data_IF_125347121972
#
_entry.id   IF_125347121972
#
_cell.length_a   1.000
_cell.length_b   1.000
_cell.length_c   1.000
_cell.angle_alpha   90.00
_cell.angle_beta   90.00
_cell.angle_gamma   90.00
#
_symmetry.space_group_name_H-M   'P 1'
#
loop_
_entity.id
_entity.type
_entity.pdbx_description
1 polymer ?
#
# COMPACT_ATOMS: atom_id res chain seq x y z
N UNK A 1 -10.95 17.81 -22.72
CA UNK A 1 -10.71 16.48 -23.10
C UNK A 1 -9.29 16.29 -21.85
N UNK A 2 -9.64 16.17 -20.99
CA UNK A 2 -8.22 15.47 -20.18
C UNK A 2 -8.16 14.18 -20.03
N UNK A 3 -7.52 13.91 -21.45
CA UNK A 3 -7.45 12.21 -21.58
C UNK A 3 -5.67 11.57 -20.98
N UNK A 4 -6.09 11.26 -19.31
CA UNK A 4 -4.82 10.42 -19.18
C UNK A 4 -3.55 10.27 -20.47
N UNK A 5 -2.82 11.39 -19.34
CA UNK A 5 -1.50 10.95 -19.44
C UNK A 5 -1.06 10.33 -17.68
N UNK A 6 -1.29 9.39 -17.60
CA UNK A 6 -0.67 8.65 -16.45
C UNK A 6 0.66 8.58 -16.64
N UNK A 7 1.19 9.02 -15.65
CA UNK A 7 2.77 9.46 -15.53
C UNK A 7 3.41 7.52 -15.40
N UNK A 8 4.74 7.19 -15.90
CA UNK A 8 4.76 5.84 -15.49
C UNK A 8 5.15 5.41 -14.19
N UNK A 9 5.42 6.28 -13.24
CA UNK A 9 5.30 6.29 -12.05
C UNK A 9 4.11 5.77 -11.04
N UNK A 10 3.15 6.35 -11.88
CA UNK A 10 1.35 6.46 -11.57
C UNK A 10 1.27 4.37 -11.63
N UNK A 11 1.48 4.43 -13.24
CA UNK A 11 1.50 2.56 -13.44
C UNK A 11 2.38 1.90 -12.78
N UNK A 12 3.42 2.23 -12.35
CA UNK A 12 3.80 1.37 -11.29
C UNK A 12 3.28 0.97 -10.10
N UNK A 13 2.76 2.54 -9.32
CA UNK A 13 2.09 2.35 -8.25
C UNK A 13 1.00 1.40 -8.14
N UNK A 14 -0.03 1.57 -9.22
CA UNK A 14 -1.32 0.94 -9.25
C UNK A 14 -1.12 -0.33 -9.34
N UNK A 15 0.12 -0.75 -9.94
CA UNK A 15 0.65 -2.45 -10.21
C UNK A 15 1.31 -2.83 -8.91
N UNK A 16 1.76 -2.04 -8.13
CA UNK A 16 2.25 -2.46 -6.84
C UNK A 16 1.18 -2.76 -5.85
N UNK A 17 0.54 -1.78 -5.81
CA UNK A 17 -1.12 -1.97 -5.08
C UNK A 17 -1.76 -3.25 -5.64
N UNK A 18 -2.33 -3.59 -6.71
CA UNK A 18 -2.24 -4.45 -6.92
C UNK A 18 -2.15 -5.93 -6.66
N UNK A 19 -0.74 -6.10 -7.18
CA UNK A 19 0.25 -7.03 -6.90
C UNK A 19 0.06 -7.51 -5.04
N UNK A 20 0.13 -6.35 -4.29
CA UNK A 20 -0.02 -6.57 -2.89
C UNK A 20 -1.47 -6.93 -2.18
N UNK A 21 -2.62 -6.06 -2.68
CA UNK A 21 -3.82 -6.83 -2.72
C UNK A 21 -4.03 -7.95 -2.97
N UNK A 22 -3.62 -8.95 -3.62
CA UNK A 22 -4.00 -10.10 -4.43
C UNK A 22 -3.40 -11.07 -3.14
N UNK A 23 -1.75 -10.69 -2.67
CA UNK A 23 -1.58 -11.33 -1.58
C UNK A 23 -2.15 -11.19 0.09
N UNK A 24 -3.03 -10.23 -0.47
CA UNK A 24 -3.43 -9.96 1.08
C UNK A 24 -5.06 -10.53 0.81
N UNK A 25 -5.18 -10.96 -0.33
CA UNK A 25 -7.24 -11.62 -0.04
C UNK A 25 -7.02 -12.85 -0.58
N UNK A 26 -5.76 -13.49 -0.68
CA UNK A 26 -5.52 -14.70 -1.42
C UNK A 26 -4.20 -15.05 -0.45
N UNK A 27 -3.97 -15.14 1.23
CA UNK A 27 -2.79 -15.40 1.71
C UNK A 27 -2.16 -16.47 1.77
N UNK A 28 -3.20 -17.83 1.61
CA UNK A 28 -2.47 -18.95 1.45
C UNK A 28 -2.35 -19.36 -0.03
N UNK A 29 -2.31 -18.40 -1.11
CA UNK A 29 -2.28 -18.80 -2.43
C UNK A 29 -0.31 -17.88 -2.71
N UNK A 30 0.09 -19.27 -2.30
CA UNK A 30 1.80 -18.75 -2.81
C UNK A 30 2.19 -18.11 -4.13
N UNK A 31 1.26 -18.26 -5.18
CA UNK A 31 1.19 -17.94 -6.55
C UNK A 31 1.52 -16.36 -6.55
N UNK A 32 0.36 -16.16 -5.82
CA UNK A 32 0.41 -14.11 -5.56
C UNK A 32 1.48 -13.93 -5.17
N UNK A 33 2.04 -14.67 -4.16
CA UNK A 33 3.50 -13.65 -3.63
C UNK A 33 4.48 -14.31 -4.04
N UNK A 34 4.70 -15.02 -5.40
CA UNK A 34 5.49 -15.46 -6.22
C UNK A 34 5.52 -13.92 -7.67
N UNK A 35 4.58 -14.22 -7.35
CA UNK A 35 4.15 -12.64 -8.49
C UNK A 35 4.40 -11.86 -8.08
N UNK A 36 4.24 -11.25 -7.36
CA UNK A 36 4.94 -10.20 -6.46
C UNK A 36 6.19 -10.02 -6.27
N UNK A 37 6.85 -10.95 -5.90
CA UNK A 37 8.53 -11.27 -5.73
C UNK A 37 9.06 -10.86 -7.14
N UNK A 38 8.60 -12.09 -8.41
CA UNK A 38 8.72 -11.63 -9.73
C UNK A 38 8.75 -10.22 -10.17
N UNK A 39 7.53 -9.82 -10.01
CA UNK A 39 7.33 -8.51 -10.81
C UNK A 39 8.70 -7.36 -9.59
N UNK A 40 8.66 -7.54 -8.12
CA UNK A 40 9.72 -6.29 -7.81
C UNK A 40 11.39 -6.54 -8.40
N UNK A 41 11.93 -7.93 -8.69
CA UNK A 41 12.88 -8.10 -9.05
C UNK A 41 13.20 -8.14 -10.31
N UNK A 42 12.24 -7.91 -11.18
CA UNK A 42 12.53 -7.91 -12.86
C UNK A 42 13.10 -6.53 -13.15
N UNK A 43 12.82 -5.24 -12.08
CA UNK A 43 13.39 -3.69 -12.47
C UNK A 43 13.79 -3.24 -10.89
N UNK A 44 14.74 -2.14 -10.71
CA UNK A 44 14.48 -1.42 -9.89
C UNK A 44 13.54 -0.26 -9.54
N UNK A 45 13.61 -0.24 -10.67
CA UNK A 45 11.83 1.01 -10.60
C UNK A 45 10.70 0.15 -10.27
N UNK A 46 10.52 -1.08 -10.20
CA UNK A 46 9.41 -1.69 -9.69
C UNK A 46 9.62 -2.11 -8.04
N UNK A 47 11.09 -2.34 -7.57
CA UNK A 47 11.19 -2.14 -6.23
C UNK A 47 10.80 -1.32 -5.44
N UNK A 48 11.47 0.50 -6.19
CA UNK A 48 11.20 1.81 -5.65
C UNK A 48 9.76 1.85 -5.37
N UNK A 49 8.82 1.11 -6.31
CA UNK A 49 7.45 1.81 -6.41
C UNK A 49 6.61 0.92 -5.47
N UNK A 50 7.33 -0.41 -4.91
CA UNK A 50 6.88 -1.09 -3.88
C UNK A 50 7.12 -0.62 -2.76
N UNK A 51 8.18 -0.11 -2.54
CA UNK A 51 8.70 0.36 -1.17
C UNK A 51 8.11 1.77 -0.99
N UNK A 52 7.28 2.70 -1.89
CA UNK A 52 6.77 4.07 -1.81
C UNK A 52 5.20 3.16 -0.99
N UNK A 53 4.99 2.42 -1.61
CA UNK A 53 3.40 1.99 -1.30
C UNK A 53 3.90 1.67 0.25
N UNK A 54 4.48 0.65 0.30
CA UNK A 54 5.04 -0.12 1.94
C UNK A 54 5.44 0.98 3.28
N UNK A 55 6.09 2.35 2.53
CA UNK A 55 6.07 3.31 3.35
C UNK A 55 4.64 4.26 3.85
N UNK A 56 3.84 4.64 2.45
CA UNK A 56 2.59 5.07 2.63
C UNK A 56 1.76 4.65 3.48
N UNK A 57 1.76 3.27 3.08
CA UNK A 57 0.92 2.34 4.10
C UNK A 57 1.41 2.25 5.70
N UNK A 58 2.51 2.29 5.86
CA UNK A 58 2.93 2.64 7.32
C UNK A 58 2.52 3.93 7.98
N UNK A 59 2.83 5.16 6.87
CA UNK A 59 2.35 6.63 7.20
C UNK A 59 1.04 6.53 7.90
N UNK A 60 -0.17 5.85 7.43
CA UNK A 60 -1.49 5.91 7.15
C UNK A 60 -1.63 4.87 8.35
N UNK A 61 -0.74 4.15 9.15
CA UNK A 61 -1.07 3.37 10.16
C UNK A 61 -0.76 4.18 11.29
N UNK A 62 0.11 4.66 10.99
CA UNK A 62 0.84 5.52 12.41
C UNK A 62 0.00 6.52 12.59
N UNK A 63 -0.86 7.18 11.27
CA UNK A 63 -1.76 8.67 11.35
C UNK A 63 -3.17 7.84 12.62
N UNK A 64 -3.35 6.74 11.74
CA UNK A 64 -4.89 6.43 12.15
C UNK A 64 -4.20 5.57 14.26
N UNK A 65 -3.27 5.01 14.74
CA UNK A 65 -2.75 4.84 15.74
C UNK A 65 -2.94 6.26 16.77
N UNK A 66 -2.15 7.74 15.92
CA UNK A 66 -2.26 8.72 16.60
C UNK A 66 -3.61 9.66 16.74
N UNK A 67 -5.03 8.67 15.97
CA UNK A 67 -5.89 9.42 16.29
C UNK A 67 -6.48 9.06 17.26
N UNK A 68 -6.12 7.95 17.14
CA UNK A 68 -7.13 6.64 18.28
C UNK A 68 -6.03 6.80 19.86
N UNK A 69 -5.06 7.64 19.94
CA UNK A 69 -4.77 7.90 21.53
C UNK A 69 -4.69 9.43 21.52
N UNK A 70 -5.73 10.63 20.64
CA UNK A 70 -5.76 12.01 20.49
C UNK A 70 -7.35 11.97 21.13
N UNK A 71 -8.16 10.69 21.13
CA UNK A 71 -9.56 11.14 21.89
C UNK A 71 -9.65 10.84 23.39
N UNK A 72 -9.80 11.89 24.09
CA UNK A 72 -10.36 11.83 25.47
C UNK A 72 -11.30 10.96 25.75
N UNK A 73 -11.65 9.85 26.31
CA UNK A 73 -13.19 9.45 26.93
C UNK A 73 -14.18 10.39 27.19
N UNK A 74 -14.78 10.56 26.82
CA UNK A 74 -16.05 11.43 27.14
C UNK A 74 -16.16 10.94 28.58
N UNK A 75 -15.76 11.69 29.48
CA UNK A 75 -16.01 11.27 31.14
C UNK A 75 -17.40 11.71 31.15
N UNK A 76 -18.29 10.65 31.46
CA UNK A 76 -19.87 10.84 31.90
C UNK A 76 -19.90 10.49 32.80
N UNK A 77 -19.48 11.50 33.80
CA UNK A 77 -19.86 12.01 35.44
C UNK A 77 -20.81 12.52 36.33
N UNK A 78 -21.43 12.36 36.71
CA UNK A 78 -22.50 12.11 37.09
C UNK A 78 -22.90 13.37 38.15
#
# INVERSE_FOLDING_TARGET
MHGSHQSEADKLAIKAYELFMATQLEPENGEARAHLIAWVQESPAHWRAFLALDQCLTEVKQLLESERRGKPRPNRTR
#
